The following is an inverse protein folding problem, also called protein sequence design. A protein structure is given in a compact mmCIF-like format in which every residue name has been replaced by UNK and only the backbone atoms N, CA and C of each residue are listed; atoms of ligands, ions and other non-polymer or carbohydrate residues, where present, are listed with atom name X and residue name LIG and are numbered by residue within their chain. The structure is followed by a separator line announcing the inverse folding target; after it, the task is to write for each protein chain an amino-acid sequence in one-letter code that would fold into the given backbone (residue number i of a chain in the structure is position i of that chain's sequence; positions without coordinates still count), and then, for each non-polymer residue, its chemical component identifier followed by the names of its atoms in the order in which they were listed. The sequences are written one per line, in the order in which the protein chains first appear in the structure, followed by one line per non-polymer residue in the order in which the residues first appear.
data_IF_933121965531
#
_entry.id   IF_933121965531
#
_cell.length_a   1.000
_cell.length_b   1.000
_cell.length_c   1.000
_cell.angle_alpha   90.00
_cell.angle_beta   90.00
_cell.angle_gamma   90.00
#
_symmetry.space_group_name_H-M   'P 1'
#
loop_
_entity.id
_entity.type
_entity.pdbx_description
1 polymer ?
#
# COMPACT_ATOMS: atom_id res chain seq x y z
N UNK A 1 8.06 10.95 -6.45
CA UNK A 1 9.34 11.80 -7.74
C UNK A 1 8.76 12.91 -8.32
N UNK A 2 9.35 13.89 -8.74
CA UNK A 2 8.90 14.34 -9.59
C UNK A 2 9.23 13.99 -11.15
N UNK A 3 8.60 13.72 -12.58
CA UNK A 3 9.02 13.35 -13.47
C UNK A 3 9.83 13.41 -14.16
N UNK A 4 10.77 12.30 -14.24
CA UNK A 4 12.21 12.55 -14.99
C UNK A 4 11.97 13.74 -16.15
N UNK A 5 12.42 14.34 -16.32
CA UNK A 5 13.04 15.61 -17.33
C UNK A 5 13.67 15.35 -18.63
N UNK A 6 12.96 15.21 -19.85
CA UNK A 6 14.06 14.66 -20.76
C UNK A 6 14.16 16.02 -21.90
N UNK A 7 15.39 16.42 -22.02
CA UNK A 7 16.12 17.09 -23.10
C UNK A 7 15.32 16.72 -24.50
N UNK A 8 14.63 18.14 -25.61
CA UNK A 8 14.24 17.79 -26.30
C UNK A 8 14.75 16.79 -27.84
N UNK A 9 16.12 16.88 -27.58
CA UNK A 9 16.78 16.13 -28.50
C UNK A 9 17.71 14.64 -27.98
N UNK A 10 17.47 14.37 -26.66
CA UNK A 10 18.31 13.32 -25.97
C UNK A 10 17.99 12.07 -26.48
N UNK A 11 18.31 11.08 -26.95
CA UNK A 11 17.97 9.57 -27.66
C UNK A 11 17.99 9.22 -25.97
N UNK A 12 16.84 8.23 -26.04
CA UNK A 12 16.39 7.73 -24.84
C UNK A 12 15.80 6.54 -25.08
N UNK A 13 16.36 5.26 -23.98
CA UNK A 13 15.44 3.99 -24.54
C UNK A 13 14.52 4.21 -22.82
N UNK A 14 13.65 3.90 -23.18
CA UNK A 14 12.08 3.84 -21.84
C UNK A 14 11.96 2.38 -22.24
N UNK A 15 11.75 1.66 -21.08
CA UNK A 15 11.02 0.11 -21.17
C UNK A 15 10.33 0.08 -20.38
N UNK A 16 9.06 -0.95 -20.73
CA UNK A 16 7.92 -0.84 -20.08
C UNK A 16 7.59 -2.69 -20.34
N UNK A 17 7.63 -3.00 -18.47
CA UNK A 17 7.18 -4.41 -18.51
C UNK A 17 5.84 -4.66 -17.80
N UNK A 18 5.09 -5.93 -18.01
CA UNK A 18 4.31 -6.58 -17.27
C UNK A 18 3.84 -7.49 -16.57
N UNK A 19 3.35 -8.44 -15.75
CA UNK A 19 3.19 -10.00 -15.51
C UNK A 19 1.46 -10.28 -15.32
N UNK A 20 1.34 -11.31 -15.91
CA UNK A 20 -0.09 -11.68 -15.57
C UNK A 20 -0.14 -13.24 -14.98
N UNK A 21 -0.60 -13.54 -14.00
CA UNK A 21 -1.07 -15.62 -14.30
C UNK A 21 -2.37 -16.00 -13.52
N UNK A 22 -2.46 -16.64 -13.20
CA UNK A 22 -3.60 -17.45 -13.10
C UNK A 22 -4.06 -18.42 -11.92
N UNK A 23 -4.60 -18.10 -10.80
CA UNK A 23 -4.78 -18.31 -9.47
C UNK A 23 -4.94 -20.20 -9.33
N UNK A 24 -5.11 -20.95 -9.76
CA UNK A 24 -5.42 -22.18 -9.94
C UNK A 24 -4.01 -22.62 -11.26
N UNK A 25 -3.41 -22.90 -11.06
CA UNK A 25 -2.05 -23.74 -11.76
C UNK A 25 -1.87 -24.15 -13.39
N UNK A 26 -1.80 -22.91 -14.03
CA UNK A 26 -2.76 -22.56 -15.14
C UNK A 26 -1.30 -21.16 -15.61
N UNK A 27 -0.34 -21.59 -15.02
CA UNK A 27 0.66 -20.82 -15.80
C UNK A 27 0.28 -19.04 -15.47
N UNK A 28 1.47 -18.37 -15.84
CA UNK A 28 1.78 -17.27 -16.27
C UNK A 28 2.30 -16.94 -17.33
N UNK A 29 1.79 -15.36 -17.75
CA UNK A 29 2.77 -14.64 -19.10
C UNK A 29 3.16 -13.28 -18.77
N UNK A 30 4.72 -12.95 -19.07
CA UNK A 30 4.93 -11.54 -18.95
C UNK A 30 5.75 -11.09 -20.10
N UNK A 31 5.77 -9.80 -20.31
CA UNK A 31 5.73 -8.65 -21.68
C UNK A 31 6.93 -8.03 -21.02
N UNK A 32 7.58 -7.42 -22.08
CA UNK A 32 8.40 -6.71 -22.39
C UNK A 32 8.69 -5.95 -23.49
N UNK A 33 8.33 -4.36 -23.48
CA UNK A 33 8.49 -3.47 -24.63
C UNK A 33 9.87 -2.39 -24.62
N UNK A 34 10.48 -2.42 -25.50
CA UNK A 34 11.39 -1.12 -25.42
C UNK A 34 11.05 -0.10 -26.28
N UNK A 35 11.37 0.95 -25.87
CA UNK A 35 10.88 2.27 -27.07
C UNK A 35 11.89 2.95 -27.22
N UNK A 36 12.29 3.68 -27.73
CA UNK A 36 13.08 5.11 -28.29
C UNK A 36 12.55 5.79 -28.52
N UNK A 37 12.62 7.46 -27.61
CA UNK A 37 12.41 8.56 -27.60
C UNK A 37 13.42 9.04 -28.35
N UNK A 38 12.90 10.59 -28.91
CA UNK A 38 11.63 11.12 -29.09
C UNK A 38 10.14 10.87 -29.49
N UNK A 39 10.58 9.39 -30.48
CA UNK A 39 9.40 9.11 -31.58
C UNK A 39 8.60 8.17 -30.74
N UNK A 40 8.91 7.55 -30.06
CA UNK A 40 8.14 6.55 -29.26
C UNK A 40 7.97 5.39 -29.82
N UNK A 41 9.29 5.16 -30.37
CA UNK A 41 8.69 3.60 -31.35
C UNK A 41 9.18 2.74 -30.52
N UNK A 42 8.90 1.48 -30.82
CA UNK A 42 9.03 -0.14 -30.16
C UNK A 42 10.02 -0.30 -30.83
N UNK A 43 11.47 -0.35 -30.43
CA UNK A 43 12.18 -0.63 -30.83
C UNK A 43 11.78 -2.85 -31.29
N UNK A 44 11.99 -2.78 -29.43
CA UNK A 44 11.38 -4.40 -29.84
C UNK A 44 10.61 -4.54 -28.90
N UNK A 45 9.52 -5.65 -28.90
CA UNK A 45 8.54 -6.18 -27.57
C UNK A 45 8.21 -7.64 -28.10
N UNK A 46 8.17 -8.30 -26.76
CA UNK A 46 8.30 -9.72 -26.68
C UNK A 46 7.57 -10.28 -25.24
N UNK A 47 6.79 -11.58 -25.49
CA UNK A 47 5.91 -11.90 -24.24
C UNK A 47 6.27 -13.12 -24.46
N UNK A 48 6.25 -14.13 -23.01
CA UNK A 48 6.53 -15.19 -22.84
C UNK A 48 6.07 -15.81 -21.73
N UNK A 49 5.41 -17.38 -21.94
CA UNK A 49 4.95 -17.63 -20.94
C UNK A 49 5.35 -19.15 -20.13
N UNK A 50 5.03 -19.32 -19.08
CA UNK A 50 5.62 -20.04 -18.29
C UNK A 50 5.05 -20.60 -17.04
N UNK A 51 4.91 -21.79 -17.05
CA UNK A 51 3.82 -22.79 -15.93
C UNK A 51 4.32 -22.94 -14.66
N UNK A 52 3.28 -22.39 -13.65
CA UNK A 52 3.57 -22.69 -12.48
C UNK A 52 4.64 -21.65 -11.53
N UNK A 53 4.13 -20.03 -12.19
CA UNK A 53 4.63 -18.80 -12.08
C UNK A 53 3.30 -17.95 -11.15
N UNK A 54 3.77 -17.56 -9.99
CA UNK A 54 3.20 -16.46 -9.31
C UNK A 54 2.65 -14.97 -10.10
N UNK A 55 2.01 -14.03 -9.82
CA UNK A 55 1.57 -13.07 -10.48
C UNK A 55 2.94 -12.02 -10.40
N UNK A 56 3.69 -12.38 -9.16
CA UNK A 56 4.61 -10.88 -8.79
C UNK A 56 5.87 -11.59 -9.23
N UNK A 57 6.43 -13.21 -9.77
CA UNK A 57 7.78 -13.54 -10.67
C UNK A 57 6.89 -13.09 -12.29
N UNK A 58 5.84 -13.08 -12.72
CA UNK A 58 5.79 -12.79 -13.97
C UNK A 58 5.91 -11.24 -14.35
N UNK A 59 5.55 -10.77 -13.51
CA UNK A 59 6.17 -9.01 -13.31
C UNK A 59 7.54 -9.03 -13.06
N UNK A 60 8.11 -9.61 -12.43
CA UNK A 60 9.93 -9.86 -12.22
C UNK A 60 10.27 -10.26 -13.80
N UNK A 61 9.88 -11.61 -14.27
CA UNK A 61 10.07 -12.02 -15.58
C UNK A 61 10.07 -10.93 -16.95
N UNK A 62 9.04 -10.67 -17.08
CA UNK A 62 8.69 -9.32 -17.30
C UNK A 62 9.92 -8.34 -17.46
N UNK A 63 10.66 -7.75 -16.31
CA UNK A 63 11.53 -6.68 -16.15
C UNK A 63 12.28 -7.49 -17.25
N UNK A 64 12.92 -8.94 -16.19
CA UNK A 64 14.24 -9.30 -16.64
C UNK A 64 14.23 -9.67 -18.60
N UNK A 65 13.07 -9.82 -19.21
CA UNK A 65 12.69 -10.14 -20.67
C UNK A 65 13.10 -8.84 -21.32
N UNK A 66 12.87 -7.20 -20.55
CA UNK A 66 13.14 -6.05 -20.96
C UNK A 66 14.51 -6.05 -20.87
N UNK A 67 15.54 -6.46 -19.94
CA UNK A 67 16.58 -6.52 -19.74
C UNK A 67 17.34 -7.26 -20.85
N UNK A 68 17.34 -8.59 -21.31
CA UNK A 68 17.34 -9.43 -22.23
C UNK A 68 17.17 -8.95 -23.56
N UNK A 69 16.23 -8.13 -24.22
CA UNK A 69 16.03 -6.99 -25.44
C UNK A 69 16.92 -6.21 -25.27
N UNK A 70 17.85 -5.56 -24.15
CA UNK A 70 18.24 -4.56 -24.17
C UNK A 70 19.57 -4.60 -24.31
N UNK A 71 20.35 -6.33 -24.18
CA UNK A 71 21.40 -6.82 -24.13
C UNK A 71 22.04 -6.55 -25.25
N UNK A 72 21.58 -6.11 -26.45
CA UNK A 72 22.22 -5.94 -27.61
C UNK A 72 22.54 -4.42 -28.30
N UNK A 73 21.86 -3.65 -27.29
CA UNK A 73 21.82 -2.02 -27.45
C UNK A 73 22.26 -1.20 -27.02
N UNK A 74 22.72 -0.22 -27.49
CA UNK A 74 23.91 1.32 -27.49
C UNK A 74 23.59 1.35 -25.58
N UNK A 75 24.71 1.17 -24.29
CA UNK A 75 24.17 1.60 -23.51
C UNK A 75 24.25 3.11 -23.18
N UNK A 76 22.73 4.26 -23.23
CA UNK A 76 22.51 5.31 -23.10
C UNK A 76 21.97 5.58 -21.94
N UNK A 77 21.26 6.37 -21.20
CA UNK A 77 20.40 6.44 -20.62
C UNK A 77 19.04 5.88 -20.76
N UNK A 78 18.85 4.87 -19.70
CA UNK A 78 17.45 4.08 -19.13
C UNK A 78 16.52 4.13 -18.55
N UNK A 79 15.35 4.41 -18.64
CA UNK A 79 14.12 4.92 -18.36
C UNK A 79 13.34 3.23 -18.15
N UNK A 80 13.21 2.91 -17.00
CA UNK A 80 12.12 1.66 -16.62
C UNK A 80 11.12 1.67 -15.88
N UNK A 81 9.75 1.43 -16.55
CA UNK A 81 8.98 1.64 -16.33
C UNK A 81 7.94 0.52 -16.05
N UNK A 82 6.95 0.66 -14.92
CA UNK A 82 6.64 -0.45 -14.42
C UNK A 82 5.29 0.08 -13.62
N UNK A 83 4.04 -0.76 -13.51
CA UNK A 83 2.68 -0.32 -12.56
C UNK A 83 2.59 -1.08 -11.73
N UNK A 84 3.46 -2.34 -11.74
CA UNK A 84 3.57 -3.11 -10.29
C UNK A 84 4.85 -2.26 -8.95
N UNK A 85 3.37 -1.34 -8.15
CA UNK A 85 3.97 -1.34 -7.29
C UNK A 85 5.09 -2.36 -6.16
N UNK A 86 4.69 -3.58 -6.07
CA UNK A 86 5.59 -4.78 -6.21
C UNK A 86 7.27 -4.96 -6.51
N UNK A 87 7.44 -5.01 -7.63
CA UNK A 87 9.13 -5.17 -8.61
C UNK A 87 9.61 -3.54 -8.37
N UNK A 88 8.49 -2.35 -8.65
CA UNK A 88 9.14 -1.16 -8.23
C UNK A 88 9.78 -0.59 -6.84
N UNK A 89 9.20 -1.32 -5.61
CA UNK A 89 9.15 -1.07 -4.06
C UNK A 89 10.36 -2.39 -3.71
N UNK A 90 9.94 -3.32 -4.22
CA UNK A 90 10.68 -4.41 -4.23
C UNK A 90 11.85 -4.58 -4.92
N UNK A 91 12.53 -3.63 -6.08
CA UNK A 91 13.81 -4.38 -6.47
C UNK A 91 15.04 -3.97 -4.63
N UNK A 92 14.28 -4.29 -3.80
CA UNK A 92 14.65 -4.38 -2.61
C UNK A 92 14.00 -5.64 -1.60
N UNK A 93 13.84 -6.91 -2.74
CA UNK A 93 13.51 -7.87 -2.27
C UNK A 93 12.87 -8.88 -3.12
N UNK A 94 13.24 -10.64 -3.03
CA UNK A 94 13.15 -11.79 -3.99
C UNK A 94 14.63 -11.91 -4.36
N UNK A 95 14.98 -12.77 -3.72
CA UNK A 95 16.90 -12.54 -3.63
C UNK A 95 16.86 -12.97 -5.39
N UNK A 96 16.60 -14.46 -5.97
CA UNK A 96 17.21 -14.56 -6.67
C UNK A 96 16.81 -13.77 -7.99
N UNK A 97 15.50 -13.94 -8.38
CA UNK A 97 15.56 -12.96 -9.88
C UNK A 97 15.56 -11.82 -9.72
N UNK A 98 15.75 -11.17 -8.81
CA UNK A 98 16.51 -9.50 -7.94
C UNK A 98 17.60 -9.79 -8.57
N UNK A 99 18.48 -10.39 -8.18
CA UNK A 99 20.18 -10.64 -7.96
C UNK A 99 20.58 -10.56 -9.72
N UNK A 100 19.88 -11.40 -10.41
CA UNK A 100 19.31 -11.85 -12.02
C UNK A 100 19.40 -10.32 -12.66
N UNK A 101 18.26 -9.52 -12.35
CA UNK A 101 18.17 -8.43 -12.58
C UNK A 101 19.25 -7.51 -12.27
N UNK A 102 19.52 -7.00 -10.84
CA UNK A 102 20.50 -6.54 -10.46
C UNK A 102 22.16 -6.15 -11.09
N UNK A 103 21.99 -7.98 -11.12
CA UNK A 103 23.44 -8.05 -12.27
C UNK A 103 23.62 -7.42 -13.30
N UNK A 104 22.13 -7.62 -14.21
CA UNK A 104 22.43 -7.24 -15.38
C UNK A 104 22.35 -6.20 -16.02
N UNK A 105 21.23 -5.10 -14.80
CA UNK A 105 21.46 -3.71 -14.65
C UNK A 105 23.07 -2.97 -14.25
N UNK A 106 23.90 -3.78 -13.36
CA UNK A 106 25.09 -3.33 -13.47
C UNK A 106 26.08 -3.01 -14.45
N UNK A 107 26.01 -3.64 -15.95
CA UNK A 107 26.11 -2.82 -17.08
C UNK A 107 25.31 -1.97 -17.18
N UNK A 108 24.51 -1.28 -17.04
CA UNK A 108 24.01 -0.06 -17.06
C UNK A 108 24.07 0.89 -16.01
N UNK A 109 24.96 1.94 -15.93
CA UNK A 109 24.90 2.66 -15.12
C UNK A 109 24.40 3.85 -14.75
N UNK A 110 23.22 4.44 -15.81
CA UNK A 110 22.84 4.97 -16.12
C UNK A 110 21.11 4.75 -16.15
N UNK A 111 20.41 4.50 -15.21
CA UNK A 111 18.44 4.06 -15.05
C UNK A 111 17.85 4.29 -13.99
N UNK A 112 17.08 4.75 -14.43
CA UNK A 112 16.36 5.12 -13.17
C UNK A 112 14.62 3.85 -13.68
N UNK A 113 14.58 4.44 -12.38
CA UNK A 113 12.98 3.62 -12.15
C UNK A 113 11.48 4.28 -11.96
N UNK A 114 10.54 4.24 -12.71
CA UNK A 114 9.81 5.28 -12.67
C UNK A 114 8.37 4.30 -12.37
N UNK A 115 7.72 4.24 -11.55
CA UNK A 115 6.20 4.23 -10.90
C UNK A 115 4.96 4.53 -11.65
N UNK A 116 4.40 4.14 -12.48
CA UNK A 116 3.48 4.37 -13.55
C UNK A 116 1.88 4.04 -12.83
N UNK A 117 0.66 4.55 -13.41
CA UNK A 117 -0.69 4.31 -13.38
C UNK A 117 -0.51 3.26 -14.02
N UNK A 118 -1.25 1.74 -13.97
CA UNK A 118 -1.86 0.99 -14.66
C UNK A 118 -2.64 1.14 -15.86
N UNK A 119 -3.18 2.83 -15.85
CA UNK A 119 -3.65 3.04 -17.23
C UNK A 119 -2.80 3.64 -18.41
N UNK A 120 -1.61 3.47 -17.77
CA UNK A 120 -0.41 3.96 -18.56
C UNK A 120 0.28 3.05 -19.13
N UNK A 121 0.16 1.89 -18.37
CA UNK A 121 1.15 0.47 -18.88
C UNK A 121 0.30 -0.25 -19.71
N UNK A 122 -0.62 -0.10 -20.51
CA UNK A 122 -1.77 -1.06 -21.30
C UNK A 122 -1.20 -1.48 -22.32
N UNK A 123 -0.30 -0.93 -23.27
CA UNK A 123 0.83 -1.53 -23.74
C UNK A 123 1.41 -2.88 -23.51
N UNK A 124 2.09 -2.69 -22.65
CA UNK A 124 2.60 -4.21 -21.81
C UNK A 124 1.41 -5.09 -21.15
N UNK A 125 0.53 -4.38 -20.76
CA UNK A 125 -0.45 -5.64 -20.29
C UNK A 125 -1.56 -6.24 -21.33
N UNK A 126 -1.79 -5.71 -22.19
CA UNK A 126 -2.42 -6.09 -23.27
C UNK A 126 -1.49 -7.55 -23.89
N UNK A 127 -0.10 -7.27 -24.19
CA UNK A 127 0.85 -7.76 -24.56
C UNK A 127 1.17 -9.60 -23.53
N UNK A 128 1.12 -8.80 -21.94
CA UNK A 128 1.23 -10.15 -21.56
C UNK A 128 -0.15 -10.92 -21.25
N UNK A 129 -1.17 -10.29 -21.17
CA UNK A 129 -2.83 -11.04 -21.71
C UNK A 129 -3.19 -11.90 -22.59
N UNK A 130 -2.43 -11.07 -23.71
CA UNK A 130 -2.60 -11.61 -25.34
C UNK A 130 -1.58 -12.91 -24.99
N UNK A 131 -0.37 -13.55 -24.44
CA UNK A 131 0.11 -14.51 -24.17
C UNK A 131 -0.21 -15.62 -23.06
N UNK A 132 -0.65 -14.76 -22.10
CA UNK A 132 -2.00 -15.72 -21.27
C UNK A 132 -3.43 -16.02 -21.51
N UNK A 133 -3.46 -15.53 -22.58
CA UNK A 133 -4.94 -16.55 -23.31
C UNK A 133 -4.26 -17.15 -24.35
N UNK A 134 -2.84 -16.83 -25.42
CA UNK A 134 -2.37 -18.18 -26.19
C UNK A 134 -1.62 -19.29 -25.35
N UNK A 135 -1.57 -19.06 -24.31
CA UNK A 135 -0.55 -20.01 -23.10
C UNK A 135 0.85 -19.94 -24.38
N UNK A 136 1.13 -19.25 -24.86
CA UNK A 136 2.54 -19.19 -25.45
C UNK A 136 3.02 -17.79 -25.60
N UNK A 137 4.53 -17.94 -25.42
CA UNK A 137 4.99 -16.33 -25.85
C UNK A 137 5.38 -16.11 -27.24
N UNK A 138 5.56 -14.47 -27.69
CA UNK A 138 5.21 -14.62 -28.96
C UNK A 138 6.46 -12.69 -28.64
N UNK A 139 7.25 -12.95 -30.07
CA UNK A 139 8.16 -11.87 -30.40
C UNK A 139 8.03 -11.09 -31.83
N UNK A 140 7.29 -9.25 -30.87
CA UNK A 140 6.92 -9.05 -31.98
C UNK A 140 7.18 -8.73 -33.15
N UNK A 141 8.08 -9.22 -34.74
CA UNK A 141 8.14 -8.96 -35.82
C UNK A 141 7.60 -7.95 -36.39
N UNK A 142 6.66 -8.01 -36.66
CA UNK A 142 5.45 -7.78 -37.37
C UNK A 142 4.82 -5.77 -37.28
N UNK A 143 5.27 -5.11 -38.71
CA UNK A 143 5.02 -3.61 -38.12
C UNK A 143 3.42 -3.22 -37.40
N UNK A 144 2.71 -3.70 -38.15
CA UNK A 144 1.16 -3.58 -37.53
C UNK A 144 0.90 -4.20 -36.45
N UNK A 145 1.79 -5.18 -35.84
CA UNK A 145 1.65 -5.63 -34.09
C UNK A 145 2.66 -4.34 -32.95
N UNK A 146 3.61 -3.59 -33.98
CA UNK A 146 4.33 -2.47 -33.65
C UNK A 146 3.06 -1.14 -33.72
N UNK A 147 2.83 -1.18 -34.59
CA UNK A 147 1.59 0.20 -34.34
C UNK A 147 0.62 0.11 -33.82
N UNK A 148 0.06 -1.10 -33.43
CA UNK A 148 -1.06 -1.34 -32.26
C UNK A 148 -0.70 -1.43 -30.15
N UNK A 149 0.94 -1.21 -30.84
CA UNK A 149 1.73 -1.36 -29.62
C UNK A 149 1.61 0.54 -29.39
N UNK A 150 2.37 1.26 -30.27
CA UNK A 150 2.17 2.70 -30.08
C UNK A 150 0.91 3.39 -29.72
N UNK A 151 -0.35 3.08 -30.59
CA UNK A 151 -1.93 3.34 -30.22
C UNK A 151 -2.14 3.10 -28.74
N UNK A 152 -1.67 2.36 -28.08
CA UNK A 152 -1.87 1.87 -26.96
C UNK A 152 -0.83 2.70 -25.91
N UNK A 153 0.06 2.76 -26.34
CA UNK A 153 1.54 3.95 -25.60
C UNK A 153 0.62 5.42 -25.27
N UNK A 154 0.99 5.11 -23.73
CA UNK A 154 0.75 6.36 -23.35
C UNK A 154 1.91 7.00 -22.02
N UNK A 155 3.10 6.68 -22.29
CA UNK A 155 4.28 7.03 -21.67
C UNK A 155 4.66 8.26 -21.90
N UNK A 156 4.12 8.95 -23.06
CA UNK A 156 4.68 10.23 -23.37
C UNK A 156 4.47 11.57 -22.79
N UNK A 157 2.81 11.09 -21.96
CA UNK A 157 2.35 12.32 -20.88
C UNK A 157 2.66 11.90 -19.97
N UNK A 158 3.66 11.27 -19.57
CA UNK A 158 4.72 11.13 -18.27
C UNK A 158 5.76 11.85 -18.15
N UNK A 159 6.59 11.82 -19.50
CA UNK A 159 7.87 12.27 -19.15
C UNK A 159 7.25 14.17 -19.84
N UNK A 160 7.52 14.72 -19.13
CA UNK A 160 7.67 15.99 -19.56
C UNK A 160 9.13 16.89 -20.01
N UNK A 161 8.96 17.22 -21.31
CA UNK A 161 9.85 17.97 -22.10
C UNK A 161 9.72 19.13 -21.19
N UNK A 162 11.07 19.18 -21.12
CA UNK A 162 11.53 20.33 -20.62
C UNK A 162 11.04 21.79 -22.04
N UNK A 163 9.91 22.24 -22.07
CA UNK A 163 10.03 23.70 -22.50
C UNK A 163 10.45 24.95 -22.06
N UNK A 164 11.40 25.69 -22.80
CA UNK A 164 12.07 26.18 -22.91
C UNK A 164 11.12 27.88 -23.29
N UNK A 165 9.96 27.50 -21.89
CA UNK A 165 8.60 28.71 -22.65
C UNK A 165 8.63 29.69 -20.92
N UNK A 166 9.33 30.51 -20.82
CA UNK A 166 9.15 31.65 -19.74
C UNK A 166 8.21 31.95 -19.41
N UNK A 167 7.77 31.72 -18.39
CA UNK A 167 6.48 32.01 -18.10
C UNK A 167 7.18 32.72 -16.54
N UNK A 168 7.11 34.21 -16.74
CA UNK A 168 7.38 34.90 -15.48
C UNK A 168 5.96 35.11 -14.72
N UNK A 169 6.14 34.00 -13.31
CA UNK A 169 5.37 34.38 -12.25
C UNK A 169 5.86 35.46 -11.36
N UNK A 170 4.90 36.82 -11.51
CA UNK A 170 5.20 37.83 -10.47
C UNK A 170 4.35 37.38 -9.45
N UNK A 171 5.26 37.28 -8.55
CA UNK A 171 5.22 36.70 -6.98
C UNK A 171 5.43 37.65 -5.95
N UNK A 172 4.62 38.45 -5.21
CA UNK A 172 4.93 39.87 -4.62
C UNK A 172 6.29 39.36 -3.61
N UNK A 173 6.59 40.83 -3.56
CA UNK A 173 7.97 41.05 -2.64
C UNK A 173 7.35 41.51 -1.23
N UNK A 174 7.18 40.14 -0.49
CA UNK A 174 7.89 40.43 1.50
C UNK A 174 9.01 39.94 1.71
N UNK A 175 9.66 41.46 2.50
CA UNK A 175 11.11 41.58 3.11
C UNK A 175 11.47 40.59 3.55
N UNK A 176 12.96 39.77 2.85
CA UNK A 176 13.16 39.10 3.25
C UNK A 176 13.86 38.52 4.63
N UNK A 177 13.41 38.08 5.83
CA UNK A 177 14.49 37.84 6.94
C UNK A 177 14.91 36.77 6.10
N UNK A 178 16.46 36.44 6.42
CA UNK A 178 17.28 35.85 6.38
C UNK A 178 17.02 34.26 7.08
N UNK A 179 15.86 33.53 6.54
CA UNK A 179 15.90 32.66 6.90
C UNK A 179 16.74 31.02 5.88
N UNK A 180 18.24 30.91 6.71
CA UNK A 180 19.06 30.08 6.22
C UNK A 180 18.20 28.92 6.32
N UNK A 181 17.67 28.22 5.15
CA UNK A 181 17.22 26.80 4.47
C UNK A 181 18.17 26.18 4.99
N UNK A 182 17.72 25.14 6.07
CA UNK A 182 18.58 23.90 6.32
C UNK A 182 18.92 23.28 4.97
N UNK A 183 19.65 22.60 4.12
CA UNK A 183 20.10 22.37 3.18
C UNK A 183 19.14 20.81 3.46
N UNK A 184 17.96 20.60 2.77
CA UNK A 184 17.41 19.30 3.00
C UNK A 184 18.11 17.72 2.52
N UNK A 185 18.46 17.41 3.30
CA UNK A 185 19.56 16.22 3.10
C UNK A 185 18.61 15.46 1.88
N UNK A 186 19.28 15.01 0.94
CA UNK A 186 18.70 14.32 -0.05
C UNK A 186 17.99 13.16 0.64
N UNK A 187 16.71 12.87 0.29
CA UNK A 187 15.82 11.53 1.22
C UNK A 187 16.94 10.34 0.72
N UNK A 188 17.32 10.12 0.13
CA UNK A 188 18.79 8.87 -0.35
C UNK A 188 19.79 8.44 1.16
N UNK A 189 19.84 10.13 1.14
CA UNK A 189 21.52 10.70 2.05
C UNK A 189 20.32 9.66 3.59
N UNK A 190 19.47 10.62 3.57
CA UNK A 190 18.31 10.28 5.37
C UNK A 190 18.11 9.09 5.17
N UNK A 191 17.52 8.04 3.96
CA UNK A 191 17.10 7.09 4.31
C UNK A 191 18.39 5.56 4.77
N UNK A 192 19.69 6.47 4.01
CA UNK A 192 20.99 5.42 4.26
C UNK A 192 21.33 5.80 5.87
N UNK A 193 21.47 7.19 6.37
CA UNK A 193 21.54 7.27 7.67
C UNK A 193 20.72 6.19 8.69
N UNK A 194 19.27 6.35 8.50
CA UNK A 194 18.54 5.32 9.35
C UNK A 194 18.76 4.02 9.06
N UNK A 195 19.09 3.72 7.85
CA UNK A 195 19.30 1.98 8.04
C UNK A 195 20.62 2.09 8.91
N UNK A 196 21.57 2.66 8.63
CA UNK A 196 22.71 2.64 9.22
C UNK A 196 22.51 2.45 10.76
N UNK A 197 21.66 3.55 11.28
CA UNK A 197 21.62 4.02 12.75
C UNK A 197 20.74 2.45 13.08
N UNK A 198 19.94 2.03 12.24
CA UNK A 198 19.20 0.28 12.66
C UNK A 198 20.10 -0.50 12.79
N UNK A 199 21.24 -0.37 11.73
CA UNK A 199 21.73 -1.80 11.98
C UNK A 199 23.29 -1.44 13.17
N UNK A 200 23.63 -0.73 13.40
CA UNK A 200 24.20 -0.26 14.39
C UNK A 200 23.65 -0.90 15.43
N UNK A 201 22.46 -0.32 15.66
CA UNK A 201 21.50 -0.75 16.67
C UNK A 201 21.43 -2.27 17.06
N UNK A 202 20.98 -3.05 15.93
CA UNK A 202 21.09 -4.29 15.87
C UNK A 202 22.11 -5.10 16.28
N UNK A 203 23.37 -4.81 15.46
CA UNK A 203 24.81 -4.79 15.87
C UNK A 203 25.46 -5.04 17.14
N UNK A 204 24.63 -4.26 18.01
CA UNK A 204 24.55 -3.91 19.32
C UNK A 204 23.74 -4.76 20.43
N UNK A 205 22.94 -4.75 20.43
CA UNK A 205 21.62 -5.55 20.93
C UNK A 205 21.27 -7.09 20.25
N UNK A 206 21.33 -7.11 19.27
CA UNK A 206 21.07 -8.45 18.37
C UNK A 206 22.63 -9.29 18.34
N UNK A 207 23.34 -8.90 18.77
CA UNK A 207 25.14 -9.42 17.94
C UNK A 207 25.11 -10.93 17.80
N UNK A 208 24.82 -11.52 18.86
CA UNK A 208 24.83 -13.06 19.05
C UNK A 208 24.13 -13.96 17.88
N UNK A 209 22.83 -13.14 17.61
CA UNK A 209 22.18 -13.75 16.63
C UNK A 209 22.57 -13.43 15.39
N UNK A 210 23.04 -12.42 15.17
CA UNK A 210 23.46 -12.15 13.88
C UNK A 210 24.94 -13.11 13.79
N UNK A 211 25.82 -12.94 14.42
CA UNK A 211 27.03 -13.87 14.58
C UNK A 211 26.89 -15.08 14.20
N UNK A 212 25.42 -16.11 15.20
CA UNK A 212 25.28 -17.44 14.61
C UNK A 212 24.37 -17.40 13.15
N UNK A 213 23.98 -16.58 12.83
CA UNK A 213 23.00 -16.65 11.65
C UNK A 213 24.49 -16.54 10.04
N UNK A 214 25.48 -15.74 10.88
CA UNK A 214 26.68 -15.29 9.84
C UNK A 214 27.64 -16.58 9.51
N UNK A 215 27.52 -17.53 10.52
CA UNK A 215 28.35 -18.81 10.51
C UNK A 215 29.69 -18.46 11.73
N UNK A 216 29.45 -17.24 11.91
CA UNK A 216 30.55 -16.65 12.83
C UNK A 216 30.62 -17.09 14.88
N UNK A 217 30.47 -18.78 14.91
CA UNK A 217 29.79 -19.42 16.04
C UNK A 217 31.05 -19.61 16.99
N UNK A 218 32.68 -19.30 16.54
CA UNK A 218 33.51 -19.09 17.49
C UNK A 218 33.28 -18.22 18.73
N UNK A 219 32.89 -17.12 18.48
CA UNK A 219 32.51 -16.15 19.36
C UNK A 219 31.22 -16.25 19.98
N UNK A 220 30.57 -17.30 20.00
CA UNK A 220 29.40 -17.41 21.03
C UNK A 220 29.58 -18.78 21.70
N UNK A 221 29.16 -18.16 23.21
CA UNK A 221 28.82 -19.23 24.12
C UNK A 221 27.97 -20.34 23.63
N UNK A 222 28.41 -22.06 24.28
CA UNK A 222 27.04 -22.96 23.67
C UNK A 222 25.60 -22.76 24.23
N UNK A 223 25.60 -22.02 25.26
CA UNK A 223 24.35 -21.50 25.75
C UNK A 223 23.53 -20.71 24.44
N UNK A 224 24.20 -19.41 24.23
CA UNK A 224 23.65 -18.41 23.33
C UNK A 224 23.92 -19.09 21.93
N UNK A 225 24.65 -19.99 21.33
CA UNK A 225 24.28 -20.63 20.11
C UNK A 225 22.93 -21.55 20.38
N UNK A 226 22.79 -22.42 21.69
CA UNK A 226 21.56 -23.38 21.65
C UNK A 226 20.69 -22.09 21.37
N UNK A 227 20.66 -21.15 21.86
CA UNK A 227 18.84 -20.21 21.70
C UNK A 227 18.87 -19.75 20.82
N UNK A 228 20.00 -19.35 19.71
CA UNK A 228 20.51 -19.19 18.69
C UNK A 228 19.32 -20.08 17.41
N UNK A 229 19.73 -21.36 17.53
CA UNK A 229 19.74 -22.08 16.72
C UNK A 229 18.38 -22.80 16.74
N UNK A 230 17.30 -22.53 18.34
CA UNK A 230 15.98 -22.32 17.84
C UNK A 230 15.01 -21.99 17.30
N UNK A 231 15.70 -20.54 17.00
CA UNK A 231 14.75 -19.18 16.50
C UNK A 231 15.29 -18.73 15.09
N UNK A 232 16.53 -19.63 14.85
CA UNK A 232 17.50 -18.99 13.40
C UNK A 232 16.43 -19.45 12.62
N UNK A 233 15.82 -20.55 12.26
CA UNK A 233 14.72 -20.67 11.27
C UNK A 233 13.96 -19.55 10.94
N UNK A 234 13.57 -18.56 11.91
CA UNK A 234 12.91 -17.53 11.00
C UNK A 234 13.59 -15.97 11.43
N UNK A 235 14.72 -16.07 11.10
CA UNK A 235 15.34 -14.80 11.23
C UNK A 235 16.55 -14.96 9.96
N UNK A 236 16.80 -14.22 9.33
CA UNK A 236 17.81 -14.02 8.48
C UNK A 236 18.33 -12.70 8.21
N UNK A 237 19.79 -12.51 7.84
CA UNK A 237 20.16 -10.85 7.56
C UNK A 237 20.34 -10.86 6.25
N UNK A 238 20.43 -9.59 5.69
CA UNK A 238 19.98 -9.32 4.27
C UNK A 238 21.55 -8.87 4.15
N UNK A 239 21.17 -8.35 2.96
CA UNK A 239 22.72 -7.94 1.77
C UNK A 239 23.28 -6.57 2.69
N UNK A 240 22.36 -6.05 3.45
CA UNK A 240 22.60 -4.75 4.09
C UNK A 240 23.10 -4.80 5.40
N UNK A 241 23.31 -6.11 5.82
CA UNK A 241 23.64 -6.28 7.63
C UNK A 241 22.36 -5.98 7.97
N UNK A 242 21.08 -6.23 7.66
CA UNK A 242 19.88 -5.74 8.57
C UNK A 242 19.20 -7.17 9.18
N UNK A 243 18.94 -7.32 10.36
CA UNK A 243 18.30 -8.42 11.10
C UNK A 243 16.62 -8.28 10.46
N UNK A 244 16.04 -9.58 9.70
CA UNK A 244 15.15 -10.11 9.42
C UNK A 244 14.09 -10.55 10.37
N UNK A 245 12.66 -10.85 10.22
CA UNK A 245 11.84 -11.67 10.75
C UNK A 245 10.83 -12.04 9.74
N UNK A 246 11.05 -13.37 9.81
CA UNK A 246 9.78 -14.83 9.03
C UNK A 246 8.99 -15.21 9.75
N UNK A 247 7.82 -14.82 9.60
CA UNK A 247 6.53 -15.40 10.63
C UNK A 247 6.45 -16.80 9.94
N UNK A 248 6.13 -18.09 11.13
CA UNK A 248 5.54 -19.28 10.54
C UNK A 248 4.41 -19.25 10.08
N UNK A 249 3.91 -19.54 8.62
CA UNK A 249 3.08 -20.27 8.21
C UNK A 249 1.88 -20.67 8.94
N UNK A 250 0.91 -20.62 9.32
CA UNK A 250 -0.24 -21.60 9.75
C UNK A 250 -0.97 -21.07 8.30
N UNK A 251 -1.61 -22.67 8.10
CA UNK A 251 -2.18 -22.89 6.97
C UNK A 251 -3.77 -22.08 7.03
N UNK A 252 -3.44 -21.02 5.66
CA UNK A 252 -4.28 -20.55 4.70
C UNK A 252 -3.81 -20.17 4.07
N UNK A 253 -4.77 -20.34 2.72
CA UNK A 253 -4.15 -19.25 1.00
C UNK A 253 -4.32 -17.83 1.17
N UNK A 254 -5.26 -17.11 2.30
CA UNK A 254 -5.54 -15.96 2.55
C UNK A 254 -4.60 -14.57 3.26
N UNK A 255 -3.65 -15.36 3.54
CA UNK A 255 -2.98 -14.81 4.64
C UNK A 255 -1.18 -14.65 3.79
N UNK A 256 -1.15 -14.82 2.60
CA UNK A 256 -0.03 -14.75 1.70
C UNK A 256 0.94 -13.70 1.56
N UNK A 257 0.01 -12.09 2.44
CA UNK A 257 1.20 -11.43 2.84
C UNK A 257 2.32 -11.42 4.00
N UNK A 258 2.78 -12.31 3.63
CA UNK A 258 3.93 -12.60 4.97
C UNK A 258 5.86 -11.87 3.69
N UNK A 259 5.46 -10.89 3.93
CA UNK A 259 6.53 -9.66 3.70
C UNK A 259 7.42 -9.91 5.09
N UNK A 260 8.83 -9.85 4.96
CA UNK A 260 9.78 -10.26 5.86
C UNK A 260 9.59 -9.14 6.90
N UNK A 261 10.06 -8.71 7.70
CA UNK A 261 9.71 -7.98 9.22
C UNK A 261 11.06 -7.32 9.28
N UNK A 262 11.15 -5.78 9.48
CA UNK A 262 12.65 -6.05 9.78
C UNK A 262 12.64 -5.52 11.52
N UNK A 263 13.35 -6.91 12.10
CA UNK A 263 14.03 -6.69 13.58
C UNK A 263 13.92 -5.04 14.42
N UNK A 264 13.47 -4.69 15.11
CA UNK A 264 13.47 -3.75 15.80
C UNK A 264 14.40 -3.65 17.03
N UNK A 265 15.39 -2.72 17.06
CA UNK A 265 16.10 -2.76 18.32
C UNK A 265 14.95 -1.89 19.33
N UNK A 266 15.37 -2.65 20.56
CA UNK A 266 14.63 -1.94 21.98
C UNK A 266 14.95 -0.24 21.95
N UNK A 267 15.82 -0.06 21.57
CA UNK A 267 16.46 1.70 21.30
C UNK A 267 15.32 2.62 20.84
N UNK A 268 15.18 1.66 19.34
CA UNK A 268 14.06 2.16 18.45
C UNK A 268 12.70 2.04 18.11
N UNK A 269 12.01 1.38 19.36
CA UNK A 269 10.64 1.12 19.48
C UNK A 269 10.10 1.98 20.04
N UNK A 270 10.24 3.14 20.48
CA UNK A 270 9.49 4.18 21.40
C UNK A 270 9.53 5.15 20.12
N UNK A 271 10.41 5.36 19.19
CA UNK A 271 10.24 6.26 18.08
C UNK A 271 9.21 6.05 17.54
N UNK A 272 9.13 4.77 16.91
CA UNK A 272 8.03 3.91 16.14
C UNK A 272 6.98 3.93 16.90
N UNK A 273 6.76 3.81 17.95
CA UNK A 273 5.63 3.71 18.89
C UNK A 273 4.89 5.25 18.57
N UNK A 274 6.00 6.35 18.90
CA UNK A 274 5.36 7.59 19.39
C UNK A 274 4.82 7.95 17.49
N UNK A 275 5.64 7.67 16.45
CA UNK A 275 5.42 8.10 14.99
C UNK A 275 4.10 7.06 14.48
N UNK A 276 3.59 5.65 15.14
CA UNK A 276 2.36 4.75 14.36
C UNK A 276 0.76 5.48 15.57
N UNK A 277 1.49 6.02 16.76
CA UNK A 277 0.31 6.41 17.89
C UNK A 277 0.26 8.06 17.90
N UNK A 278 1.39 8.57 18.62
CA UNK A 278 1.44 10.12 18.99
C UNK A 278 1.14 10.83 18.13
N UNK A 279 1.70 10.57 17.13
CA UNK A 279 2.15 11.71 15.48
C UNK A 279 0.81 11.74 15.63
N UNK A 280 0.64 12.70 14.52
CA UNK A 280 -0.24 13.49 13.85
C UNK A 280 -0.98 12.35 12.25
N UNK A 281 0.02 11.39 12.26
CA UNK A 281 -0.10 10.08 11.31
C UNK A 281 -0.54 8.88 12.12
N UNK A 282 -0.32 8.94 13.02
CA UNK A 282 -0.54 7.55 14.02
C UNK A 282 -2.28 7.70 14.68
N UNK A 283 -2.75 8.68 14.69
CA UNK A 283 -4.08 9.44 14.61
C UNK A 283 -4.86 8.72 16.04
N UNK A 284 -3.66 8.12 16.94
CA UNK A 284 -4.03 7.79 18.60
C UNK A 284 -5.13 6.58 18.73
N UNK A 285 -4.92 6.03 17.58
CA UNK A 285 -5.66 4.80 17.27
C UNK A 285 -5.71 3.92 18.97
N UNK A 286 -6.30 3.06 18.86
CA UNK A 286 -6.84 1.87 19.94
C UNK A 286 -5.51 0.88 19.70
N UNK A 287 -5.18 -0.16 20.47
CA UNK A 287 -3.97 -1.23 21.08
C UNK A 287 -4.05 -1.67 19.91
N UNK A 288 -4.94 -2.23 19.37
CA UNK A 288 -5.16 -3.34 18.10
C UNK A 288 -4.97 -2.65 16.82
N UNK A 289 -5.24 -1.64 16.92
CA UNK A 289 -5.38 -1.21 15.19
C UNK A 289 -3.49 -0.41 15.09
N UNK A 290 -2.74 -0.10 16.10
CA UNK A 290 -1.89 0.34 16.30
C UNK A 290 -0.72 -0.61 16.14
N UNK A 291 -1.34 -1.83 16.82
CA UNK A 291 -0.25 -3.06 16.90
C UNK A 291 -0.36 -4.04 15.09
N UNK A 292 -1.51 -3.95 14.62
CA UNK A 292 -1.23 -4.34 13.19
C UNK A 292 -0.90 -3.56 11.95
N UNK A 293 -0.73 -1.91 12.48
CA UNK A 293 -0.43 -1.04 11.22
C UNK A 293 1.65 -1.70 11.79
N UNK A 294 1.87 -1.63 12.97
CA UNK A 294 3.46 -1.71 13.32
C UNK A 294 4.02 -2.68 12.85
N UNK A 295 2.93 -4.01 13.30
CA UNK A 295 3.25 -5.59 12.61
C UNK A 295 3.51 -6.22 11.23
N UNK A 296 2.64 -4.82 10.60
CA UNK A 296 2.46 -4.67 8.69
C UNK A 296 4.33 -4.89 8.40
N UNK A 297 4.86 -3.97 9.12
CA UNK A 297 6.29 -4.12 8.74
C UNK A 297 7.84 -4.04 9.59
N UNK A 298 7.08 -4.01 10.81
CA UNK A 298 7.89 -4.44 11.64
C UNK A 298 7.98 -5.29 13.00
N UNK A 299 8.68 -5.81 13.71
CA UNK A 299 8.91 -7.12 14.42
C UNK A 299 9.93 -7.06 15.43
N UNK A 300 9.20 -7.17 16.87
CA UNK A 300 10.11 -7.35 17.88
C UNK A 300 9.53 -8.56 18.91
N UNK A 301 10.58 -9.04 19.58
CA UNK A 301 9.87 -9.60 20.84
C UNK A 301 8.84 -9.02 21.83
N UNK A 302 7.89 -9.42 21.61
CA UNK A 302 6.38 -8.26 23.04
C UNK A 302 6.19 -7.42 22.39
N UNK A 303 6.28 -7.57 21.17
CA UNK A 303 5.16 -6.25 20.24
C UNK A 303 4.51 -5.88 20.71
N UNK A 304 2.94 -6.91 20.65
CA UNK A 304 1.90 -6.13 21.62
C UNK A 304 2.01 -5.87 22.87
N UNK A 305 2.66 -6.54 23.49
CA UNK A 305 2.82 -6.11 24.69
C UNK A 305 3.65 -4.76 25.09
N UNK A 306 4.51 -4.44 24.27
CA UNK A 306 4.82 -2.99 24.05
C UNK A 306 4.49 -1.87 23.43
N UNK A 307 3.12 -2.27 22.59
CA UNK A 307 2.29 -1.43 22.00
C UNK A 307 1.11 -1.42 23.24
N UNK A 308 0.68 -2.54 24.03
CA UNK A 308 -0.43 -1.96 24.84
C UNK A 308 0.15 -1.82 25.99
N UNK A 309 0.90 -1.44 26.66
CA UNK A 309 2.15 -0.65 27.58
C UNK A 309 2.08 0.58 27.00
N UNK A 310 2.04 1.12 25.68
CA UNK A 310 2.60 1.93 25.85
C UNK A 310 1.31 3.38 25.11
N UNK A 311 0.18 2.60 24.35
CA UNK A 311 -0.83 3.23 24.39
C UNK A 311 -1.78 3.25 25.20
N UNK A 312 -1.49 2.22 27.05
CA UNK A 312 -2.35 2.53 28.02
C UNK A 312 -1.67 3.32 28.90
N UNK A 313 -0.40 3.88 28.57
CA UNK A 313 0.01 4.77 28.97
C UNK A 313 -0.20 6.16 28.67
N UNK A 314 -0.83 6.29 27.50
CA UNK A 314 -0.74 7.69 26.61
C UNK A 314 -2.13 8.45 27.57
N UNK A 315 -1.03 10.01 28.37
CA UNK A 315 -2.42 10.81 28.72
C UNK A 315 -3.31 10.97 27.98
N UNK A 316 -2.97 11.46 26.77
CA UNK A 316 -4.31 12.27 25.50
C UNK A 316 -4.88 10.91 25.17
N UNK A 317 -4.63 9.78 25.36
CA UNK A 317 -5.97 8.98 25.03
C UNK A 317 -6.21 8.42 26.02
N UNK A 318 -5.90 8.35 27.56
CA UNK A 318 -6.79 7.78 28.49
C UNK A 318 -7.64 9.02 29.38
N UNK A 319 -7.12 10.49 28.93
CA UNK A 319 -7.83 11.84 29.13
C UNK A 319 -8.95 11.98 27.88
N UNK A 320 -8.92 11.07 26.72
CA UNK A 320 -10.23 11.32 25.95
C UNK A 320 -11.16 10.17 25.78
N UNK A 321 -10.50 8.74 25.90
CA UNK A 321 -11.50 8.15 26.17
C UNK A 321 -11.91 7.71 27.69
N UNK A 322 -13.05 8.74 28.14
CA UNK A 322 -14.10 8.34 28.82
C UNK A 322 -13.79 6.36 28.98
N UNK A 323 -13.66 6.52 30.50
CA UNK A 323 -13.53 4.54 31.08
C UNK A 323 -15.13 5.35 31.70
N UNK A 324 -16.16 5.24 31.10
CA UNK A 324 -17.60 4.82 32.07
C UNK A 324 -17.22 3.98 33.01
N UNK A 325 -16.63 4.08 34.39
CA UNK A 325 -17.41 3.55 35.40
C UNK A 325 -18.58 3.20 35.54
N UNK A 326 -19.60 2.56 34.53
CA UNK A 326 -21.02 2.27 34.59
C UNK A 326 -20.48 0.94 35.14
N UNK A 327 -20.73 0.65 36.33
CA UNK A 327 -21.07 -0.50 37.01
C UNK A 327 -22.24 -1.10 37.18
N UNK A 328 -23.26 -0.10 36.78
CA UNK A 328 -24.48 -0.36 36.55
C UNK A 328 -25.12 -1.44 35.52
N UNK A 329 -25.99 -2.69 35.83
CA UNK A 329 -26.60 -3.32 34.80
C UNK A 329 -27.15 -2.69 33.76
N UNK A 330 -27.15 -2.83 32.35
CA UNK A 330 -28.21 -2.67 31.69
C UNK A 330 -29.18 -2.34 32.13
N UNK A 331 -30.51 -1.09 31.85
CA UNK A 331 -31.90 -1.05 32.20
C UNK A 331 -32.48 -2.47 31.51
N UNK A 332 -31.49 -3.12 30.61
CA UNK A 332 -32.99 -4.33 29.80
C UNK A 332 -32.93 -3.62 28.40
N UNK A 333 -33.18 -4.39 27.15
CA UNK A 333 -33.71 -3.83 26.22
C UNK A 333 -35.15 -3.82 26.66
N UNK A 334 -35.68 -2.82 26.54
CA UNK A 334 -37.68 -2.86 25.95
C UNK A 334 -38.37 -3.91 25.30
N UNK A 335 -38.95 -4.85 26.01
CA UNK A 335 -39.39 -5.84 24.98
C UNK A 335 -41.04 -5.41 24.84
N UNK A 336 -41.34 -5.28 23.06
CA UNK A 336 -42.99 -5.40 23.22
C UNK A 336 -43.39 -6.72 23.02
N UNK A 337 -44.81 -7.04 23.31
CA UNK A 337 -45.40 -8.05 23.48
C UNK A 337 -46.21 -8.62 22.04
N UNK A 338 -46.27 -7.34 21.41
CA UNK A 338 -47.32 -7.51 20.15
C UNK A 338 -46.85 -6.28 19.57
N UNK A 339 -46.71 -6.50 17.73
CA UNK A 339 -46.69 -5.53 16.85
C UNK A 339 -47.28 -4.13 17.10
N UNK A 340 -46.47 -3.15 16.86
CA UNK A 340 -46.80 -1.63 16.94
C UNK A 340 -47.18 -1.09 18.65
N UNK A 341 -46.83 -2.11 19.36
CA UNK A 341 -47.12 -1.85 21.04
C UNK A 341 -46.00 -0.63 21.34
N UNK A 342 -44.60 -0.89 20.89
CA UNK A 342 -43.57 0.16 21.11
C UNK A 342 -43.14 0.62 19.70
N UNK A 343 -42.65 2.01 19.55
CA UNK A 343 -42.07 2.06 18.60
C UNK A 343 -41.06 2.55 18.94
N UNK A 344 -39.78 2.34 18.11
CA UNK A 344 -38.18 3.36 18.07
C UNK A 344 -38.56 4.34 17.16
N UNK A 345 -38.43 5.47 17.24
CA UNK A 345 -38.27 6.86 16.52
C UNK A 345 -36.77 6.68 16.44
N UNK A 346 -36.25 7.02 15.04
CA UNK A 346 -34.70 7.83 15.13
C UNK A 346 -35.08 8.80 13.90
N UNK A 347 -33.95 9.81 13.42
CA UNK A 347 -33.95 10.72 12.52
C UNK A 347 -32.09 10.74 12.07
N UNK A 348 -32.40 10.40 9.90
CA UNK A 348 -30.92 10.63 9.71
C UNK A 348 -31.07 12.09 9.16
N UNK A 349 -29.80 12.91 9.75
CA UNK A 349 -29.74 14.25 9.52
C UNK A 349 -29.16 14.34 8.31
N UNK A 350 -29.06 15.79 7.30
CA UNK A 350 -28.37 16.02 6.34
C UNK A 350 -27.82 14.79 5.73
N UNK A 351 -28.84 14.59 4.63
CA UNK A 351 -28.97 13.98 3.39
C UNK A 351 -28.68 14.77 2.55
N UNK A 352 -28.19 14.39 0.79
CA UNK A 352 -28.53 15.45 -0.24
C UNK A 352 -30.21 15.62 -0.32
N UNK A 353 -30.04 16.76 -1.00
CA UNK A 353 -31.35 17.35 -1.58
C UNK A 353 -32.01 16.71 -1.86
N UNK A 354 -33.43 16.31 -1.71
CA UNK A 354 -34.51 15.61 -3.05
C UNK A 354 -34.97 16.31 -3.91
N UNK A 355 -35.70 16.12 -4.53
CA UNK A 355 -35.91 16.80 -5.88
C UNK A 355 -36.90 17.67 -5.15
N UNK A 356 -37.75 16.98 -3.79
CA UNK A 356 -39.10 17.81 -3.63
C UNK A 356 -38.28 18.70 -2.02
N UNK A 357 -37.07 18.58 -2.42
CA UNK A 357 -36.74 19.89 -1.04
C UNK A 357 -35.88 19.03 0.16
N UNK A 358 -36.47 17.98 0.33
CA UNK A 358 -36.18 17.42 2.07
C UNK A 358 -34.92 16.78 1.80
N UNK A 359 -34.30 16.86 3.15
CA UNK A 359 -32.94 16.90 3.18
C UNK A 359 -32.54 15.68 4.27
N UNK A 360 -33.78 15.34 5.11
CA UNK A 360 -33.95 14.06 6.25
C UNK A 360 -34.86 13.43 6.20
N UNK A 361 -34.21 12.11 7.10
CA UNK A 361 -35.21 10.88 6.59
C UNK A 361 -35.59 10.91 8.30
N UNK A 362 -37.17 10.25 8.80
CA UNK A 362 -37.66 10.16 9.91
C UNK A 362 -38.27 8.34 9.99
N UNK A 363 -37.91 7.69 10.58
CA UNK A 363 -37.82 6.66 11.17
C UNK A 363 -38.57 6.05 12.05
N UNK A 364 -39.00 5.17 11.54
CA UNK A 364 -39.76 4.47 12.69
C UNK A 364 -39.98 2.80 12.37
N UNK A 365 -39.38 2.22 14.01
CA UNK A 365 -39.42 0.45 14.09
C UNK A 365 -40.15 0.20 14.56
N UNK A 366 -40.98 -0.94 14.82
CA UNK A 366 -41.67 -1.64 15.21
C UNK A 366 -40.93 -2.61 16.46
N UNK A 367 -40.97 -2.27 17.33
CA UNK A 367 -39.78 -3.45 18.48
C UNK A 367 -40.39 -5.03 18.49
N UNK A 368 -41.11 -4.93 18.11
CA UNK A 368 -41.91 -6.75 17.96
C UNK A 368 -41.76 -7.25 16.75
N UNK A 369 -41.69 -6.52 15.83
CA UNK A 369 -41.60 -7.20 14.58
C UNK A 369 -40.45 -6.89 13.26
N UNK A 370 -39.89 -5.65 13.79
CA UNK A 370 -38.81 -4.89 13.18
C UNK A 370 -39.05 -4.16 12.12
N UNK A 371 -40.11 -4.02 11.67
CA UNK A 371 -40.72 -3.45 10.64
C UNK A 371 -40.26 -2.00 10.37
N UNK A 372 -40.01 -1.56 9.37
CA UNK A 372 -39.44 -0.14 9.56
C UNK A 372 -40.24 0.88 8.57
N UNK A 373 -40.61 2.04 8.93
CA UNK A 373 -41.20 3.00 8.08
C UNK A 373 -40.09 4.01 7.84
N UNK A 374 -39.96 4.27 6.33
CA UNK A 374 -38.98 5.68 6.42
C UNK A 374 -39.67 6.84 6.07
N UNK A 375 -39.97 8.09 6.26
CA UNK A 375 -40.46 9.43 5.32
C UNK A 375 -39.39 10.58 5.47
N UNK A 376 -39.11 10.92 4.38
CA UNK A 376 -38.47 11.98 3.87
C UNK A 376 -39.05 13.11 4.49
N UNK A 377 -38.42 13.83 4.90
CA UNK A 377 -38.88 15.42 5.49
C UNK A 377 -38.17 16.70 5.44
N UNK A 378 -38.71 17.52 5.40
CA UNK A 378 -37.92 18.67 5.02
C UNK A 378 -37.66 19.60 6.76
N UNK A 379 -38.06 18.96 7.42
CA UNK A 379 -38.35 19.75 8.80
C UNK A 379 -38.07 19.52 9.96
N UNK A 380 -38.11 19.45 10.77
CA UNK A 380 -37.78 18.79 12.30
C UNK A 380 -38.46 19.15 13.26
N UNK A 381 -39.30 20.19 13.23
CA UNK A 381 -40.46 20.61 14.03
C UNK A 381 -41.40 19.41 14.55
N UNK A 382 -41.33 19.69 16.01
CA UNK A 382 -42.28 18.94 16.76
C UNK A 382 -43.57 18.36 16.08
N UNK A 383 -44.64 19.89 15.82
CA UNK A 383 -46.01 19.57 14.36
C UNK A 383 -45.23 18.67 12.91
N UNK A 384 -44.31 18.75 12.49
CA UNK A 384 -44.32 18.43 11.08
C UNK A 384 -43.53 16.68 12.01
N UNK A 385 -43.40 16.34 12.60
CA UNK A 385 -43.18 14.98 13.79
C UNK A 385 -44.36 14.10 13.65
N UNK A 386 -45.07 14.83 14.42
CA UNK A 386 -46.89 14.57 14.73
C UNK A 386 -47.71 14.43 13.44
N UNK A 387 -47.43 15.26 13.36
CA UNK A 387 -48.39 15.32 11.85
C UNK A 387 -47.90 13.87 10.86
N UNK A 388 -46.09 13.71 10.69
CA UNK A 388 -46.16 12.91 10.07
C UNK A 388 -45.92 10.99 10.68
N UNK A 389 -46.33 11.39 11.85
CA UNK A 389 -46.31 9.80 12.64
C UNK A 389 -48.07 9.28 12.51
N UNK A 390 -48.68 10.74 12.73
CA UNK A 390 -50.22 9.98 12.74
C UNK A 390 -50.30 9.73 11.34
N UNK A 391 -50.13 10.09 10.26
CA UNK A 391 -50.37 9.74 8.60
C UNK A 391 -49.07 8.27 8.39
N UNK A 392 -48.19 8.28 8.77
CA UNK A 392 -47.45 7.31 8.22
C UNK A 392 -48.08 5.79 9.23
N UNK A 393 -47.98 6.14 10.42
CA UNK A 393 -48.07 5.12 11.89
C UNK A 393 -49.32 4.75 12.22
N UNK A 394 -49.91 5.89 12.86
CA UNK A 394 -51.33 5.91 13.70
C UNK A 394 -52.21 5.50 12.65
N UNK A 395 -52.72 6.29 11.19
CA UNK A 395 -53.79 5.70 11.27
C UNK A 395 -54.04 4.34 10.03
N UNK A 396 -52.57 4.19 9.59
CA UNK A 396 -52.31 2.66 9.24
C UNK A 396 -52.23 1.53 10.37
N UNK A 397 -51.55 1.62 11.39
CA UNK A 397 -51.67 0.41 12.25
C UNK A 397 -52.08 0.44 13.35
N UNK A 398 -52.72 2.18 14.25
CA UNK A 398 -53.16 2.27 15.14
C UNK A 398 -52.24 3.06 16.16
N UNK A 399 -53.00 4.02 17.48
CA UNK A 399 -51.78 4.35 18.17
C UNK A 399 -50.81 3.38 19.01
N UNK A 400 -49.08 3.51 18.64
CA UNK A 400 -48.31 2.65 19.48
C UNK A 400 -49.04 3.33 21.30
N UNK A 401 -48.59 2.49 22.09
CA UNK A 401 -48.53 2.38 23.89
C UNK A 401 -47.30 3.39 24.57
N UNK A 402 -46.36 2.95 23.19
CA UNK A 402 -45.13 3.84 23.72
C UNK A 402 -43.82 4.05 22.73
N UNK A 403 -43.82 5.33 22.39
CA UNK A 403 -42.92 5.88 21.19
C UNK A 403 -41.33 5.93 21.80
#
# INVERSE_FOLDING_TARGET
MPPPTVEPNERLLVVSFDGSARVKRSGGAYSGIVWSLPEWTVISAASKYQLDITVNEAEYHGLLLCLDLLSDMDRGRLIICGDSNLVIRQMKGLTLLRQQALERLRSWPNHEFLHMKRDWNQSADSLASAALRRESGVVIVNEEERQDLMTLNRLDELLIAKNDGARVKIGAVTRSRKKCRPQVLQEEIVQRMRLERIRRAQDEENRSSIAYLRGDVLELTSAKAKSCSKIADRYETDESGLLLYFPPTKQSDEDRDLVAKLVVPETLQNDLMHHYHSSLEGGRQGIGRTYHKIRAHFHWRGLYQSVQRYVGQCIDCETGKGRPTIHGESPGNLQATHPFQIIGMDHIPSLPRSYKGNTELLIWIDLFTGYVIAKAIASRTAQTLAENYEKCVFRRFGASEAI
#
